data_IF_249180508494
#
_entry.id   IF_249180508494
#
_cell.length_a   1.000
_cell.length_b   1.000
_cell.length_c   1.000
_cell.angle_alpha   90.00
_cell.angle_beta   90.00
_cell.angle_gamma   90.00
#
_symmetry.space_group_name_H-M   'P 1'
#
loop_
_entity.id
_entity.type
_entity.pdbx_description
1 polymer ?
#
# COMPACT_ATOMS: atom_id res chain seq x y z
N UNK A 1 -10.96 14.94 29.38
CA UNK A 1 -10.65 13.49 29.76
C UNK A 1 -9.50 12.96 29.90
N UNK A 2 -9.60 11.97 30.19
CA UNK A 2 -7.90 11.31 30.62
C UNK A 2 -7.82 10.82 29.39
N UNK A 3 -6.64 10.50 28.87
CA UNK A 3 -6.21 10.46 27.67
C UNK A 3 -5.60 8.47 27.37
N UNK A 4 -6.05 8.52 26.62
CA UNK A 4 -5.62 6.94 26.05
C UNK A 4 -4.23 6.64 25.95
N UNK A 5 -3.98 5.40 27.28
CA UNK A 5 -2.89 5.16 27.51
C UNK A 5 -2.53 3.96 26.82
N UNK A 6 -0.92 3.68 26.33
CA UNK A 6 -0.39 2.75 25.01
C UNK A 6 0.88 2.42 25.93
N UNK A 7 0.62 1.08 26.17
CA UNK A 7 1.88 0.27 26.35
C UNK A 7 3.19 0.17 25.98
N UNK A 8 2.82 -0.46 24.68
CA UNK A 8 4.26 -0.75 23.70
C UNK A 8 4.19 0.75 22.69
N UNK A 9 5.32 1.32 22.09
CA UNK A 9 4.98 2.27 21.13
C UNK A 9 4.62 1.44 19.78
N UNK A 10 4.64 2.91 19.00
CA UNK A 10 4.03 2.36 17.76
C UNK A 10 5.24 2.60 17.09
N UNK A 11 6.02 2.07 15.95
CA UNK A 11 6.83 2.51 15.04
C UNK A 11 6.27 3.73 14.25
N UNK A 12 7.00 4.97 14.22
CA UNK A 12 6.44 6.02 13.30
C UNK A 12 7.35 6.34 12.26
N UNK A 13 7.33 6.66 11.28
CA UNK A 13 8.25 6.71 9.93
C UNK A 13 8.18 7.87 9.40
N UNK A 14 8.51 8.87 9.51
CA UNK A 14 7.63 10.45 9.38
C UNK A 14 8.55 10.44 7.64
N UNK A 15 8.20 11.48 6.79
CA UNK A 15 8.31 11.89 5.27
C UNK A 15 8.80 12.65 5.21
N UNK A 16 7.72 12.62 3.75
CA UNK A 16 8.46 14.45 3.28
C UNK A 16 7.46 15.21 2.61
N UNK A 17 7.75 16.72 1.87
CA UNK A 17 6.95 17.06 2.05
C UNK A 17 5.81 17.93 1.95
N UNK A 18 4.45 17.70 1.75
CA UNK A 18 3.18 18.40 1.61
C UNK A 18 2.40 17.21 2.73
N UNK A 19 2.70 16.56 2.77
CA UNK A 19 2.54 14.58 3.59
C UNK A 19 2.95 14.49 4.88
N UNK A 20 4.48 15.78 4.80
CA UNK A 20 4.64 15.76 6.31
C UNK A 20 3.81 16.77 7.24
N UNK A 21 3.82 17.72 6.36
CA UNK A 21 2.62 18.78 7.24
C UNK A 21 1.61 17.97 7.68
N UNK A 22 0.82 17.24 6.48
CA UNK A 22 -0.72 16.99 7.29
C UNK A 22 -0.15 15.76 8.49
N UNK A 23 1.02 15.19 7.76
CA UNK A 23 1.02 13.94 9.22
C UNK A 23 1.11 14.93 10.51
N UNK A 24 1.96 15.75 10.12
CA UNK A 24 1.96 17.15 12.29
C UNK A 24 0.57 17.19 12.16
N UNK A 25 -0.50 17.83 11.78
CA UNK A 25 -1.49 18.63 11.74
C UNK A 25 -2.37 17.18 12.43
N UNK A 26 -2.36 15.92 11.84
CA UNK A 26 -2.92 14.73 11.62
C UNK A 26 -2.79 14.78 13.41
N UNK A 27 -0.86 14.92 13.84
CA UNK A 27 -1.23 14.23 14.80
C UNK A 27 -1.58 15.38 16.24
N UNK A 28 -1.05 16.43 16.02
CA UNK A 28 -1.37 17.79 16.54
C UNK A 28 -3.15 17.76 17.17
N UNK A 29 -3.72 17.38 16.08
CA UNK A 29 -5.11 17.84 15.98
C UNK A 29 -6.04 16.72 16.43
N UNK A 30 -6.03 15.23 15.87
CA UNK A 30 -6.66 14.41 15.82
C UNK A 30 -6.10 13.18 17.05
N UNK A 31 -5.10 13.41 17.18
CA UNK A 31 -4.41 11.87 18.05
C UNK A 31 -3.55 12.69 19.33
N UNK A 32 -3.18 13.66 19.38
CA UNK A 32 -2.31 14.03 20.88
C UNK A 32 -3.08 14.55 21.87
N UNK A 33 -4.59 15.11 21.48
CA UNK A 33 -5.45 15.48 22.60
C UNK A 33 -6.18 14.08 23.31
N UNK A 34 -6.42 13.29 22.72
CA UNK A 34 -7.18 12.23 23.16
C UNK A 34 -6.30 10.70 23.56
N UNK A 35 -4.85 10.80 22.91
CA UNK A 35 -3.93 9.76 23.48
C UNK A 35 -2.49 9.94 24.08
N UNK A 36 -2.17 9.20 24.73
CA UNK A 36 -0.82 9.56 25.27
C UNK A 36 0.08 8.39 24.01
N UNK A 37 -0.01 9.10 23.28
CA UNK A 37 0.56 8.66 21.80
C UNK A 37 2.28 8.70 22.15
N UNK A 38 2.73 7.15 22.43
CA UNK A 38 4.14 6.56 22.24
C UNK A 38 4.37 6.02 21.02
N UNK A 39 5.81 6.81 20.78
CA UNK A 39 5.95 6.31 19.65
C UNK A 39 7.94 5.87 19.53
N UNK A 40 8.23 5.29 18.79
CA UNK A 40 9.35 5.25 18.46
C UNK A 40 9.80 5.57 16.71
N UNK A 41 9.79 6.79 17.14
CA UNK A 41 10.45 7.63 15.65
C UNK A 41 11.09 7.89 14.84
N UNK A 42 11.31 7.69 13.46
CA UNK A 42 12.24 7.47 12.31
C UNK A 42 11.95 8.54 11.55
N UNK A 43 12.90 9.46 10.95
CA UNK A 43 12.95 10.41 10.35
C UNK A 43 13.25 10.04 9.14
N UNK A 44 12.23 9.64 8.15
CA UNK A 44 12.64 8.81 6.54
C UNK A 44 12.22 10.08 5.63
N UNK A 45 12.59 11.53 5.89
CA UNK A 45 12.57 12.51 4.85
C UNK A 45 13.71 12.28 4.16
N UNK A 46 13.75 12.75 2.45
CA UNK A 46 14.92 12.90 2.11
C UNK A 46 16.28 13.24 2.51
N UNK A 47 16.25 13.91 3.14
CA UNK A 47 17.47 15.02 3.72
C UNK A 47 17.92 13.92 4.57
N UNK A 48 17.36 13.71 5.78
CA UNK A 48 17.75 12.72 6.86
C UNK A 48 18.23 11.57 6.14
N UNK A 49 17.67 10.81 5.60
CA UNK A 49 18.24 9.59 4.79
C UNK A 49 19.54 9.71 3.88
N UNK A 50 19.71 10.80 3.84
CA UNK A 50 21.12 11.43 3.05
C UNK A 50 21.72 11.41 4.14
N UNK A 51 22.23 12.28 5.35
CA UNK A 51 22.64 12.40 6.36
C UNK A 51 22.88 11.11 6.69
N UNK A 52 21.89 10.09 7.08
CA UNK A 52 22.65 8.73 7.27
C UNK A 52 22.92 7.72 6.05
N UNK A 53 22.94 8.12 5.13
CA UNK A 53 23.00 7.05 4.09
C UNK A 53 22.46 5.96 3.64
N UNK A 54 21.02 6.45 4.01
CA UNK A 54 19.82 5.31 4.21
C UNK A 54 19.38 4.71 4.99
N UNK A 55 20.44 4.58 6.33
CA UNK A 55 20.47 3.54 7.22
C UNK A 55 19.31 3.48 7.92
N UNK A 56 19.00 4.92 8.35
CA UNK A 56 17.56 4.58 9.03
C UNK A 56 15.74 4.18 8.71
N UNK A 57 16.34 4.02 7.16
CA UNK A 57 15.43 3.15 6.32
C UNK A 57 15.56 1.28 7.02
N UNK A 58 16.69 1.14 7.10
CA UNK A 58 16.68 0.07 7.70
C UNK A 58 16.06 -0.49 9.11
N UNK A 59 17.06 0.90 9.61
CA UNK A 59 16.35 0.77 11.29
C UNK A 59 14.83 0.65 11.40
N UNK A 60 14.39 1.48 10.52
CA UNK A 60 12.79 1.73 10.91
C UNK A 60 11.77 0.23 10.22
N UNK A 61 12.49 -0.13 9.27
CA UNK A 61 12.07 -1.67 9.06
C UNK A 61 11.94 -2.54 10.59
N UNK A 62 13.61 -2.98 10.81
CA UNK A 62 14.01 -3.63 12.03
C UNK A 62 13.31 -3.39 13.26
N UNK A 63 13.10 -2.27 13.56
CA UNK A 63 11.88 -1.68 14.53
C UNK A 63 10.39 -2.11 14.11
N UNK A 64 10.06 -2.01 12.86
CA UNK A 64 8.93 -2.51 12.83
C UNK A 64 8.79 -4.44 13.43
N UNK A 65 9.63 -5.00 13.18
CA UNK A 65 10.01 -6.39 13.16
C UNK A 65 10.07 -6.76 14.69
N UNK A 66 10.34 -6.02 15.65
CA UNK A 66 10.41 -5.86 16.80
C UNK A 66 9.19 -5.83 17.43
N UNK A 67 8.11 -4.34 16.92
CA UNK A 67 7.14 -3.67 17.64
C UNK A 67 5.97 -4.49 17.05
N UNK A 68 6.10 -4.68 15.96
CA UNK A 68 4.91 -5.63 15.07
C UNK A 68 4.11 -4.64 14.48
N UNK A 69 3.78 -3.19 14.29
CA UNK A 69 3.21 -2.31 14.26
C UNK A 69 3.90 -0.98 13.77
N UNK A 70 3.69 -0.51 12.08
CA UNK A 70 4.64 0.63 12.29
C UNK A 70 2.94 1.50 11.44
N UNK A 71 3.38 2.54 11.20
CA UNK A 71 2.65 3.77 10.69
C UNK A 71 3.86 4.34 9.63
N UNK A 72 3.22 4.94 7.85
CA UNK A 72 3.98 5.55 7.55
C UNK A 72 3.84 6.84 6.70
N UNK A 73 4.42 8.00 6.71
CA UNK A 73 4.25 8.94 5.63
C UNK A 73 5.07 8.78 4.88
N UNK A 74 4.71 9.22 3.34
CA UNK A 74 4.68 9.39 2.37
C UNK A 74 6.19 10.22 2.15
N UNK A 75 7.14 8.91 1.22
CA UNK A 75 8.76 9.02 0.69
C UNK A 75 8.86 9.39 -0.43
N UNK A 76 10.11 10.72 -0.18
CA UNK A 76 10.35 10.96 -2.34
C UNK A 76 11.50 9.49 -2.17
N UNK A 77 11.07 9.03 -3.86
CA UNK A 77 12.29 8.55 -4.35
C UNK A 77 12.82 9.22 -5.46
N UNK A 78 14.57 9.67 -4.98
CA UNK A 78 14.79 10.38 -5.78
C UNK A 78 14.90 10.24 -7.36
N UNK A 79 15.10 10.90 -8.00
CA UNK A 79 15.50 11.14 -9.45
C UNK A 79 16.39 12.09 -9.44
N UNK A 80 16.82 12.12 -10.88
CA UNK A 80 17.71 13.18 -11.43
C UNK A 80 17.69 14.56 -11.00
N UNK A 81 16.62 14.74 -10.82
CA UNK A 81 16.10 16.35 -10.86
C UNK A 81 16.29 16.42 -9.10
N UNK A 82 15.53 15.47 -8.46
CA UNK A 82 15.76 15.76 -6.64
C UNK A 82 17.22 15.54 -6.06
N UNK A 83 17.99 15.03 -7.26
CA UNK A 83 19.59 14.65 -6.62
C UNK A 83 20.13 16.48 -6.68
N UNK A 84 20.25 17.31 -7.58
CA UNK A 84 20.42 18.85 -7.78
C UNK A 84 19.74 19.56 -6.49
N UNK A 85 18.05 19.07 -6.36
CA UNK A 85 17.29 19.78 -5.44
C UNK A 85 17.62 19.88 -4.20
N UNK A 86 18.46 18.81 -3.40
CA UNK A 86 18.42 18.50 -2.10
C UNK A 86 19.99 17.94 -2.18
N UNK A 87 20.77 18.62 -3.16
CA UNK A 87 22.25 18.19 -2.85
C UNK A 87 22.85 16.66 -2.43
N UNK A 88 22.03 15.45 -2.98
CA UNK A 88 21.99 13.69 -2.73
C UNK A 88 23.58 13.70 -2.81
N UNK A 89 24.21 12.35 -2.06
CA UNK A 89 25.07 12.18 -2.15
C UNK A 89 25.36 10.97 -3.41
N UNK A 90 24.28 10.31 -3.17
CA UNK A 90 23.46 9.35 -4.22
C UNK A 90 22.44 9.24 -4.32
N UNK A 91 21.70 8.73 -5.84
CA UNK A 91 20.10 8.41 -5.89
C UNK A 91 19.32 7.29 -4.97
N UNK A 92 19.58 7.98 -4.03
CA UNK A 92 18.89 6.59 -2.90
C UNK A 92 17.53 5.65 -3.36
N UNK A 93 17.53 4.51 -2.96
CA UNK A 93 16.48 3.58 -3.32
C UNK A 93 15.28 4.39 -2.65
N UNK A 94 14.24 3.77 -3.28
CA UNK A 94 13.01 3.75 -2.42
C UNK A 94 13.05 3.29 -1.50
N UNK A 95 12.59 4.04 -0.16
CA UNK A 95 12.02 3.30 1.41
C UNK A 95 11.21 2.44 1.24
N UNK A 96 10.07 2.36 0.27
CA UNK A 96 9.14 1.65 0.38
C UNK A 96 9.43 0.03 0.34
N UNK A 97 10.45 0.18 -1.00
CA UNK A 97 10.91 -0.68 -1.90
C UNK A 97 11.91 -2.16 -0.68
N UNK A 98 12.47 -0.82 0.19
CA UNK A 98 13.45 -1.45 1.21
C UNK A 98 13.13 -2.07 1.92
N UNK A 99 11.86 -1.28 2.84
CA UNK A 99 10.71 -1.91 3.66
C UNK A 99 10.25 -3.18 3.41
N UNK A 100 9.48 -3.34 2.19
CA UNK A 100 8.52 -4.61 1.77
C UNK A 100 9.54 -5.70 1.67
N UNK A 101 11.27 -5.04 1.03
CA UNK A 101 12.18 -6.56 0.95
C UNK A 101 12.15 -6.87 2.40
N UNK A 102 12.68 -6.29 3.46
CA UNK A 102 12.69 -6.09 4.79
C UNK A 102 11.87 -6.94 5.35
N UNK A 103 10.55 -6.30 5.58
CA UNK A 103 9.64 -7.39 6.12
C UNK A 103 9.44 -8.89 4.90
N UNK A 104 9.45 -9.05 4.25
CA UNK A 104 9.15 -9.81 3.10
C UNK A 104 7.68 -9.84 3.04
N UNK A 105 6.72 -8.66 2.75
CA UNK A 105 5.86 -8.15 3.19
C UNK A 105 4.63 -8.06 1.48
N UNK A 106 3.33 -8.06 1.72
CA UNK A 106 2.88 -7.97 0.42
C UNK A 106 1.51 -6.89 1.15
N UNK A 107 1.73 -6.25 -0.12
CA UNK A 107 0.95 -4.80 0.22
C UNK A 107 -0.45 -5.23 -0.06
N UNK A 108 -1.73 -5.05 0.43
CA UNK A 108 -3.05 -4.23 0.51
C UNK A 108 -3.33 -3.08 0.40
N UNK A 109 -4.25 -3.02 -0.59
CA UNK A 109 -4.91 -1.79 -1.05
C UNK A 109 -6.12 -1.57 -0.67
N UNK A 110 -7.02 -0.97 -0.21
CA UNK A 110 -8.55 -0.92 0.10
C UNK A 110 -8.86 0.27 -0.33
N UNK A 111 -10.12 0.93 -1.31
CA UNK A 111 -10.58 2.04 -1.38
C UNK A 111 -11.57 2.30 -0.25
N UNK A 112 -11.32 3.80 0.41
CA UNK A 112 -12.23 4.24 1.45
C UNK A 112 -13.46 4.74 0.91
N UNK A 113 -14.81 3.98 1.02
CA UNK A 113 -16.06 4.44 0.60
C UNK A 113 -16.56 5.20 1.66
N UNK A 114 -17.54 6.28 0.80
CA UNK A 114 -17.94 7.23 1.74
C UNK A 114 -18.89 7.72 0.80
N UNK A 115 -20.29 8.10 1.81
CA UNK A 115 -21.93 8.23 0.84
C UNK A 115 -21.33 9.35 0.03
N UNK A 116 -22.14 9.50 -1.04
CA UNK A 116 -21.71 10.93 -1.95
C UNK A 116 -20.81 10.79 -2.71
N UNK A 117 -19.86 10.02 -3.24
CA UNK A 117 -18.87 10.15 -3.52
C UNK A 117 -19.15 8.69 -4.08
N UNK A 118 -19.57 7.84 -5.61
CA UNK A 118 -19.86 7.00 -6.17
C UNK A 118 -18.60 6.47 -7.42
N UNK A 119 -18.24 5.09 -6.74
CA UNK A 119 -17.50 5.09 -8.18
C UNK A 119 -18.07 4.89 -9.26
N UNK A 120 -17.35 5.08 -10.54
CA UNK A 120 -17.56 5.24 -11.94
C UNK A 120 -17.79 3.50 -12.33
N UNK A 121 -17.67 2.82 -11.40
CA UNK A 121 -18.30 1.65 -12.08
C UNK A 121 -19.74 1.34 -11.01
N UNK A 122 -20.53 1.60 -11.34
CA UNK A 122 -21.64 1.22 -10.50
C UNK A 122 -22.66 0.02 -9.74
N UNK A 123 -21.58 -0.70 -10.46
CA UNK A 123 -22.42 -2.26 -9.21
C UNK A 123 -21.32 -2.55 -8.04
N UNK A 124 -20.11 -1.73 -8.06
CA UNK A 124 -19.33 -1.83 -6.78
C UNK A 124 -19.64 -1.31 -5.25
N UNK A 125 -20.70 -2.21 -5.13
CA UNK A 125 -21.24 -1.87 -3.46
C UNK A 125 -20.05 -1.89 -1.86
N UNK A 126 -19.63 -3.10 -2.22
CA UNK A 126 -18.53 -3.20 -1.43
C UNK A 126 -16.92 -2.51 -1.77
N UNK A 127 -15.77 -2.10 -1.12
CA UNK A 127 -14.32 -2.41 -1.34
C UNK A 127 -13.81 -3.30 -2.40
N UNK A 128 -13.03 -3.66 -3.16
CA UNK A 128 -12.17 -4.36 -3.76
C UNK A 128 -10.78 -4.63 -3.55
N UNK A 129 -10.48 -4.92 -2.56
CA UNK A 129 -9.02 -5.11 -2.23
C UNK A 129 -7.90 -5.70 -2.79
N UNK A 130 -6.92 -4.86 -3.39
CA UNK A 130 -5.84 -5.24 -4.03
C UNK A 130 -4.94 -5.88 -3.48
N UNK A 131 -4.24 -7.38 -3.05
CA UNK A 131 -3.38 -8.03 -2.61
C UNK A 131 -2.04 -7.77 -3.70
N UNK A 132 -1.12 -7.29 -3.58
CA UNK A 132 0.21 -6.81 -4.36
C UNK A 132 1.40 -7.39 -3.82
N UNK A 133 1.76 -8.64 -4.73
CA UNK A 133 3.25 -9.45 -4.64
C UNK A 133 4.61 -8.16 -4.25
N UNK A 134 4.78 -8.03 -3.45
CA UNK A 134 5.83 -6.91 -3.14
C UNK A 134 7.11 -7.32 -3.77
N UNK A 135 7.40 -8.19 -4.32
CA UNK A 135 8.96 -8.72 -5.02
C UNK A 135 8.63 -9.14 -6.38
N UNK A 136 10.09 -9.46 -7.17
CA UNK A 136 10.29 -10.10 -8.43
C UNK A 136 9.59 -9.12 -9.41
N UNK A 137 9.33 -9.98 -10.63
CA UNK A 137 8.85 -9.25 -11.85
C UNK A 137 9.54 -8.08 -12.57
N UNK A 138 8.98 -7.53 -13.03
CA UNK A 138 9.78 -6.20 -13.75
C UNK A 138 10.26 -4.88 -12.36
N UNK A 139 10.12 -4.97 -11.04
CA UNK A 139 10.31 -4.26 -10.61
C UNK A 139 11.44 -5.23 -9.44
N UNK A 140 12.05 -6.22 -10.26
CA UNK A 140 13.64 -6.83 -9.64
C UNK A 140 14.19 -7.41 -11.36
N UNK A 141 14.31 -6.54 -12.54
CA UNK A 141 14.77 -6.87 -13.50
C UNK A 141 16.22 -7.04 -13.62
N UNK A 142 16.76 -7.50 -14.74
CA UNK A 142 17.78 -7.02 -15.69
C UNK A 142 17.76 -6.43 -17.27
N UNK A 143 18.00 -5.70 -17.35
CA UNK A 143 17.89 -4.96 -19.08
C UNK A 143 19.46 -4.60 -19.45
N UNK A 144 19.22 -5.25 -20.79
CA UNK A 144 19.95 -5.36 -21.60
C UNK A 144 19.95 -4.59 -23.15
N UNK A 145 20.90 -4.09 -23.64
CA UNK A 145 20.58 -2.96 -24.60
C UNK A 145 20.38 -3.73 -25.84
N UNK A 146 20.51 -4.36 -27.05
CA UNK A 146 20.91 -5.57 -27.68
C UNK A 146 21.65 -4.31 -29.27
N UNK A 147 23.35 -4.18 -29.26
CA UNK A 147 23.52 -3.40 -30.50
C UNK A 147 23.17 -3.66 -32.13
N UNK A 148 23.08 -4.85 -32.24
CA UNK A 148 22.94 -5.16 -33.47
C UNK A 148 23.08 -6.72 -33.28
N UNK A 149 23.19 -7.33 -35.03
CA UNK A 149 22.55 -8.63 -35.00
C UNK A 149 23.47 -10.21 -33.56
N UNK A 150 22.63 -10.77 -33.07
CA UNK A 150 23.30 -12.03 -32.21
C UNK A 150 22.20 -12.78 -31.66
N UNK A 151 22.55 -13.50 -30.77
CA UNK A 151 21.93 -14.94 -30.20
C UNK A 151 21.70 -14.26 -29.28
N UNK A 152 20.29 -14.27 -28.02
CA UNK A 152 20.52 -13.98 -26.38
C UNK A 152 19.85 -15.27 -26.26
N UNK A 153 20.71 -16.11 -24.91
CA UNK A 153 20.30 -16.72 -24.17
C UNK A 153 19.86 -16.27 -22.76
N UNK A 154 19.07 -17.49 -22.22
CA UNK A 154 18.67 -17.52 -20.98
C UNK A 154 19.52 -18.43 -20.31
N UNK A 155 20.65 -18.39 -19.61
CA UNK A 155 21.37 -19.65 -18.88
C UNK A 155 21.17 -19.72 -17.04
N UNK A 156 20.69 -20.48 -16.92
CA UNK A 156 21.00 -20.97 -15.28
C UNK A 156 22.35 -22.39 -15.02
N UNK A 157 23.08 -21.60 -14.25
CA UNK A 157 24.47 -22.41 -13.73
C UNK A 157 24.24 -22.62 -12.65
N UNK A 158 24.17 -23.99 -12.57
CA UNK A 158 24.23 -24.89 -10.94
C UNK A 158 25.08 -24.77 -10.05
N UNK A 159 25.16 -24.97 -8.71
CA UNK A 159 26.59 -24.75 -8.06
C UNK A 159 27.25 -25.80 -8.22
N UNK A 160 26.72 -27.06 -8.83
CA UNK A 160 28.10 -27.99 -9.23
C UNK A 160 28.21 -27.64 -10.71
N UNK A 161 27.81 -26.78 -11.28
CA UNK A 161 28.31 -26.18 -12.54
C UNK A 161 27.43 -26.72 -13.83
N UNK A 162 26.21 -27.44 -13.43
CA UNK A 162 25.32 -27.83 -14.40
C UNK A 162 25.20 -26.24 -14.82
N UNK A 163 24.66 -26.46 -16.28
CA UNK A 163 23.94 -25.68 -17.07
C UNK A 163 22.72 -25.77 -17.99
N UNK A 164 21.35 -25.02 -17.65
CA UNK A 164 20.17 -24.75 -18.39
C UNK A 164 20.94 -23.96 -19.18
N UNK A 165 20.37 -23.97 -20.76
CA UNK A 165 20.40 -23.02 -21.81
C UNK A 165 18.64 -23.14 -22.87
N UNK A 166 18.15 -21.78 -22.57
CA UNK A 166 17.39 -21.39 -23.64
C UNK A 166 17.46 -19.96 -24.59
N UNK A 167 17.04 -20.78 -25.72
CA UNK A 167 17.48 -19.25 -26.44
C UNK A 167 16.43 -18.41 -26.46
N UNK A 168 16.14 -17.13 -26.30
CA UNK A 168 15.19 -16.35 -25.55
C UNK A 168 15.11 -15.67 -27.64
N UNK A 169 16.33 -15.25 -28.28
CA UNK A 169 15.69 -15.09 -29.53
C UNK A 169 17.41 -14.64 -30.74
N UNK A 170 17.00 -14.68 -31.72
CA UNK A 170 18.09 -14.74 -32.50
C UNK A 170 17.37 -13.09 -33.47
N UNK A 171 18.55 -12.16 -33.18
CA UNK A 171 18.31 -10.67 -33.09
C UNK A 171 18.99 -10.69 -34.92
N UNK A 172 18.62 -9.82 -35.76
CA UNK A 172 19.18 -9.47 -37.20
C UNK A 172 19.48 -8.11 -36.87
N UNK A 173 19.21 -7.35 -35.76
CA UNK A 173 19.40 -5.78 -35.48
C UNK A 173 19.65 -5.89 -34.07
N UNK A 174 19.13 -3.92 -34.15
CA UNK A 174 19.13 -3.69 -32.38
C UNK A 174 18.01 -4.06 -32.14
N UNK A 175 17.83 -4.09 -30.50
CA UNK A 175 17.39 -4.41 -29.69
C UNK A 175 17.30 -4.55 -28.22
N UNK A 176 16.35 -5.20 -27.71
CA UNK A 176 16.11 -5.05 -26.05
C UNK A 176 15.75 -6.17 -25.21
N UNK A 177 16.36 -6.94 -24.24
CA UNK A 177 16.20 -8.04 -23.47
C UNK A 177 15.79 -7.52 -22.45
N UNK A 178 14.75 -8.02 -21.80
CA UNK A 178 14.25 -7.91 -19.99
C UNK A 178 14.99 -9.76 -19.30
N UNK A 179 14.99 -9.67 -18.43
CA UNK A 179 15.35 -10.90 -17.31
C UNK A 179 14.22 -10.65 -16.11
N UNK A 180 13.82 -11.48 -15.73
CA UNK A 180 12.69 -11.53 -14.60
C UNK A 180 13.08 -12.61 -14.08
N UNK A 181 12.45 -12.34 -12.69
CA UNK A 181 12.74 -13.85 -11.69
C UNK A 181 11.54 -13.59 -10.33
N UNK A 182 11.23 -15.15 -10.06
CA UNK A 182 10.56 -15.03 -8.58
C UNK A 182 11.34 -16.73 -7.86
N UNK A 183 11.03 -16.03 -6.76
CA UNK A 183 11.23 -17.41 -5.79
C UNK A 183 10.15 -17.80 -5.33
N UNK A 184 10.52 -19.33 -5.06
CA UNK A 184 8.95 -20.12 -4.45
C UNK A 184 8.88 -19.70 -2.89
N UNK A 185 9.91 -19.12 -2.13
CA UNK A 185 9.78 -19.07 -0.82
C UNK A 185 9.22 -17.41 -0.96
N UNK A 186 9.44 -16.58 -1.79
CA UNK A 186 8.73 -15.29 -1.88
C UNK A 186 7.14 -15.22 -2.17
N UNK A 187 7.01 -16.10 -2.97
CA UNK A 187 5.59 -16.97 -3.54
C UNK A 187 4.43 -17.45 -2.51
N UNK A 188 5.44 -18.04 -1.58
CA UNK A 188 4.42 -19.02 -0.66
C UNK A 188 3.96 -17.79 0.73
N UNK A 189 4.99 -17.01 0.85
CA UNK A 189 4.80 -15.81 1.74
C UNK A 189 3.72 -14.63 1.14
N UNK A 190 3.50 -14.38 -0.22
CA UNK A 190 2.62 -13.84 -0.31
C UNK A 190 1.27 -14.26 -0.57
N UNK A 191 1.40 -15.64 -0.81
CA UNK A 191 -0.21 -16.78 -0.71
C UNK A 191 -0.24 -16.95 0.61
N UNK A 192 0.49 -17.16 1.75
CA UNK A 192 0.29 -17.02 3.34
C UNK A 192 -0.77 -15.98 3.77
N UNK A 193 0.22 -14.66 2.96
CA UNK A 193 -0.33 -13.35 3.36
C UNK A 193 -1.40 -13.27 3.10
N UNK A 194 -2.15 -13.43 1.75
CA UNK A 194 -2.94 -12.98 1.41
C UNK A 194 -4.00 -14.02 2.07
N UNK A 195 -3.80 -15.37 1.95
CA UNK A 195 -5.01 -16.43 2.96
C UNK A 195 -5.14 -15.83 4.75
N UNK A 196 -4.07 -15.61 4.99
CA UNK A 196 -4.50 -15.33 6.09
C UNK A 196 -5.04 -13.51 6.54
N UNK A 197 -5.27 -12.77 5.65
CA UNK A 197 -5.38 -11.76 5.70
C UNK A 197 -7.11 -12.02 5.16
N UNK A 198 -6.97 -12.66 3.84
CA UNK A 198 -8.61 -12.95 3.90
C UNK A 198 -9.51 -13.47 5.11
N UNK A 199 -8.94 -14.58 5.71
CA UNK A 199 -9.33 -14.64 7.24
C UNK A 199 -9.41 -13.96 8.17
N UNK A 200 -8.87 -12.52 8.39
CA UNK A 200 -8.61 -11.98 9.36
C UNK A 200 -9.94 -10.77 8.94
N UNK A 201 -9.77 -10.33 7.47
CA UNK A 201 -11.23 -9.62 7.10
C UNK A 201 -12.21 -10.67 6.33
N UNK A 202 -12.50 -11.39 6.51
CA UNK A 202 -14.22 -12.00 6.33
C UNK A 202 -14.10 -12.27 4.61
N UNK A 203 -12.82 -12.16 3.97
CA UNK A 203 -13.18 -11.84 2.58
C UNK A 203 -12.74 -13.05 1.34
N UNK A 204 -13.91 -13.32 0.79
CA UNK A 204 -13.19 -14.12 -0.38
C UNK A 204 -12.02 -13.41 -0.70
N UNK A 205 -11.15 -14.49 -1.53
CA UNK A 205 -9.76 -14.65 -2.46
C UNK A 205 -9.97 -14.85 -3.49
N UNK A 206 -9.66 -13.65 -4.36
CA UNK A 206 -9.30 -14.15 -5.77
C UNK A 206 -7.57 -14.01 -6.51
N UNK A 207 -7.39 -15.01 -6.90
CA UNK A 207 -6.13 -14.69 -7.33
C UNK A 207 -6.06 -14.91 -8.97
N UNK A 208 -5.22 -14.50 -9.91
CA UNK A 208 -5.38 -14.20 -11.01
C UNK A 208 -3.88 -14.16 -11.47
N UNK A 209 -3.16 -15.02 -12.75
CA UNK A 209 -2.16 -14.75 -13.30
C UNK A 209 -2.35 -14.97 -15.09
N UNK A 210 -1.71 -14.89 -16.00
CA UNK A 210 -1.59 -15.65 -17.25
C UNK A 210 -1.13 -16.80 -17.34
N UNK A 211 -1.16 -17.73 -16.39
CA UNK A 211 -0.84 -19.01 -16.87
C UNK A 211 -0.49 -20.26 -18.25
N UNK A 212 -1.74 -19.74 -19.09
CA UNK A 212 -1.68 -20.15 -20.41
C UNK A 212 -0.69 -19.56 -21.01
N UNK A 213 -0.40 -18.39 -21.24
CA UNK A 213 1.16 -17.61 -21.74
C UNK A 213 2.61 -17.79 -21.32
N UNK A 214 2.50 -17.62 -19.79
CA UNK A 214 3.53 -17.49 -19.13
C UNK A 214 3.41 -19.04 -18.16
N UNK A 215 3.77 -20.36 -19.18
CA UNK A 215 3.25 -21.69 -18.89
C UNK A 215 4.51 -22.20 -17.68
N UNK A 216 5.50 -21.57 -17.24
CA UNK A 216 6.64 -21.95 -16.22
C UNK A 216 6.23 -20.85 -15.12
N UNK A 217 6.24 -19.80 -15.46
CA UNK A 217 6.66 -18.31 -14.64
C UNK A 217 4.96 -17.86 -13.84
N UNK A 218 4.14 -17.47 -14.06
CA UNK A 218 2.92 -17.56 -13.78
C UNK A 218 2.23 -18.98 -13.58
N UNK A 219 2.52 -19.95 -14.14
CA UNK A 219 2.14 -21.47 -13.74
C UNK A 219 2.42 -21.95 -12.03
N UNK A 220 3.66 -21.46 -12.10
CA UNK A 220 4.45 -22.17 -10.90
C UNK A 220 4.06 -20.85 -9.41
N UNK A 221 3.08 -19.38 -10.11
CA UNK A 221 2.60 -18.77 -8.60
C UNK A 221 1.63 -19.38 -8.37
N UNK A 222 0.59 -20.27 -9.87
CA UNK A 222 -0.87 -20.63 -9.48
C UNK A 222 -0.74 -21.78 -8.69
N UNK A 223 0.47 -22.91 -9.13
CA UNK A 223 0.76 -24.19 -8.43
C UNK A 223 1.03 -23.91 -6.82
N UNK A 224 2.00 -23.25 -6.70
CA UNK A 224 2.40 -22.46 -4.84
C UNK A 224 0.65 -22.55 -4.17
N UNK A 225 -0.12 -21.07 -5.09
CA UNK A 225 -1.46 -21.01 -4.25
C UNK A 225 -1.96 -21.97 -4.05
N UNK A 226 -2.57 -22.92 -5.21
CA UNK A 226 -2.90 -24.32 -4.81
C UNK A 226 -2.49 -25.03 -3.61
N UNK A 227 -1.59 -25.11 -3.73
CA UNK A 227 -0.86 -26.07 -2.64
C UNK A 227 -0.66 -25.59 -1.34
N UNK A 228 -0.67 -24.43 -0.86
CA UNK A 228 -0.48 -23.29 0.35
C UNK A 228 -2.32 -23.70 0.82
N UNK A 229 -3.42 -23.68 0.06
CA UNK A 229 -4.15 -23.51 0.01
C UNK A 229 -4.77 -24.38 0.60
N UNK A 230 -4.93 -25.69 -0.29
CA UNK A 230 -5.03 -27.21 0.10
C UNK A 230 -4.52 -27.75 1.45
N UNK A 231 -3.27 -27.42 1.54
CA UNK A 231 -2.31 -27.72 3.08
C UNK A 231 -2.91 -27.15 3.95
N UNK A 232 -2.76 -25.82 4.32
CA UNK A 232 -2.83 -25.63 5.09
C UNK A 232 -4.02 -24.07 5.27
N UNK A 233 -5.11 -23.77 4.63
CA UNK A 233 -6.09 -23.11 4.36
C UNK A 233 -7.25 -23.56 4.20
N UNK A 234 -7.71 -24.89 3.44
CA UNK A 234 -8.94 -25.71 2.84
C UNK A 234 -10.02 -25.54 4.14
N UNK A 235 -9.94 -25.86 5.17
CA UNK A 235 -10.39 -25.97 6.28
C UNK A 235 -10.95 -25.00 6.79
N UNK A 236 -9.84 -23.55 6.98
CA UNK A 236 -9.89 -23.01 7.63
C UNK A 236 -10.97 -22.04 6.85
N UNK A 237 -10.74 -21.89 5.48
CA UNK A 237 -11.67 -21.38 4.93
C UNK A 237 -13.48 -21.46 4.68
N UNK A 238 -13.29 -23.05 4.53
CA UNK A 238 -14.86 -24.12 4.20
C UNK A 238 -15.00 -23.51 5.78
N UNK A 239 -14.95 -23.75 7.11
CA UNK A 239 -15.62 -23.45 8.56
C UNK A 239 -15.95 -21.91 8.33
N UNK A 240 -15.01 -20.78 7.94
CA UNK A 240 -15.41 -19.53 7.70
C UNK A 240 -16.48 -18.95 6.93
N UNK A 241 -16.92 -20.05 5.85
CA UNK A 241 -17.75 -19.76 4.66
C UNK A 241 -17.09 -19.06 3.69
N UNK A 242 -15.68 -18.92 3.39
CA UNK A 242 -14.84 -18.23 2.30
C UNK A 242 -14.52 -18.72 1.44
N UNK A 243 -14.47 -18.37 -0.20
CA UNK A 243 -14.25 -18.90 -1.04
C UNK A 243 -12.54 -18.50 -1.42
N UNK A 244 -11.98 -19.27 -1.66
CA UNK A 244 -10.62 -18.92 -3.27
C UNK A 244 -11.15 -19.46 -4.61
N UNK A 245 -10.69 -18.48 -5.17
CA UNK A 245 -11.09 -18.32 -6.81
C UNK A 245 -9.86 -17.94 -7.20
N UNK A 246 -9.14 -19.02 -8.20
CA UNK A 246 -8.29 -19.04 -9.25
C UNK A 246 -8.67 -18.70 -11.12
N UNK A 247 -8.46 -17.67 -11.69
CA UNK A 247 -8.75 -17.44 -12.72
C UNK A 247 -7.79 -16.40 -13.41
N UNK A 248 -7.86 -16.43 -14.84
CA UNK A 248 -6.37 -15.70 -15.75
C UNK A 248 -6.80 -14.26 -15.36
N UNK A 249 -6.12 -13.47 -15.50
CA UNK A 249 -5.80 -11.79 -15.45
C UNK A 249 -7.07 -11.48 -16.40
N UNK A 250 -7.23 -11.53 -17.14
CA UNK A 250 -8.03 -10.70 -18.38
C UNK A 250 -9.10 -11.31 -18.28
N UNK A 251 -9.67 -12.38 -17.64
CA UNK A 251 -10.83 -12.83 -17.12
C UNK A 251 -11.44 -11.99 -15.40
N UNK A 252 -10.36 -12.01 -14.81
CA UNK A 252 -10.54 -11.28 -13.73
C UNK A 252 -10.71 -9.90 -13.99
N UNK A 253 -9.81 -9.00 -15.11
CA UNK A 253 -10.25 -8.15 -15.21
C UNK A 253 -11.74 -7.37 -15.91
N UNK A 254 -12.26 -8.87 -16.57
CA UNK A 254 -13.75 -8.75 -16.88
C UNK A 254 -14.84 -8.53 -15.99
N UNK A 255 -14.34 -9.70 -15.36
CA UNK A 255 -15.43 -10.39 -13.98
C UNK A 255 -15.66 -9.19 -12.99
N UNK A 256 -14.32 -8.21 -12.66
CA UNK A 256 -14.36 -7.21 -11.63
C UNK A 256 -15.12 -6.04 -11.89
N UNK A 257 -15.83 -6.18 -13.15
CA UNK A 257 -16.45 -4.72 -13.58
C UNK A 257 -17.68 -5.02 -13.28
N UNK A 258 -18.31 -6.52 -12.90
CA UNK A 258 -19.62 -7.15 -12.93
C UNK A 258 -20.03 -7.40 -11.76
N UNK A 259 -18.81 -7.32 -10.57
CA UNK A 259 -19.28 -7.85 -9.38
C UNK A 259 -20.13 -6.72 -8.66
N UNK A 260 -20.00 -6.95 -6.71
CA UNK A 260 -20.22 -6.47 -6.28
C UNK A 260 -19.43 -5.83 -5.61
N UNK A 261 -18.17 -6.35 -5.57
CA UNK A 261 -16.99 -6.34 -4.91
C UNK A 261 -16.40 -6.80 -3.30
N UNK A 262 -16.38 -6.66 -2.63
CA UNK A 262 -16.28 -7.24 -1.19
C UNK A 262 -15.34 -8.51 -0.98
N UNK A 263 -14.28 -8.71 -2.15
CA UNK A 263 -12.92 -9.63 -2.17
C UNK A 263 -11.54 -9.06 -1.94
N UNK A 264 -10.87 -9.93 -1.77
CA UNK A 264 -8.94 -9.28 -2.28
C UNK A 264 -8.84 -10.07 -3.54
N UNK A 265 -8.52 -9.42 -3.93
CA UNK A 265 -7.63 -9.99 -5.62
C UNK A 265 -6.11 -9.72 -5.75
N UNK A 266 -5.57 -10.88 -5.69
CA UNK A 266 -4.25 -11.23 -5.59
C UNK A 266 -3.62 -11.18 -6.99
N UNK A 267 -2.49 -10.53 -6.58
CA UNK A 267 -1.57 -10.12 -8.50
C UNK A 267 -0.44 -10.25 -8.07
N UNK A 268 0.63 -10.55 -9.16
CA UNK A 268 1.75 -10.32 -9.44
C UNK A 268 1.75 -8.72 -8.95
N UNK A 269 3.42 -8.47 -8.67
CA UNK A 269 3.71 -7.49 -8.72
C UNK A 269 3.29 -6.18 -9.33
N UNK A 270 4.18 -6.57 -11.28
CA UNK A 270 3.07 -5.22 -11.85
C UNK A 270 2.02 -5.01 -12.10
N UNK A 271 1.50 -6.74 -12.36
CA UNK A 271 -0.41 -6.40 -12.40
C UNK A 271 -0.81 -6.03 -10.72
N UNK A 272 -0.75 -6.18 -10.34
CA UNK A 272 -1.12 -5.46 -8.86
C UNK A 272 -0.94 -4.16 -8.59
N UNK A 273 0.10 -3.66 -9.10
CA UNK A 273 0.11 -2.12 -9.12
C UNK A 273 -0.81 -1.65 -10.12
N UNK A 274 -0.70 -1.36 -11.17
CA UNK A 274 -1.59 -1.38 -11.91
C UNK A 274 -3.11 -1.60 -12.18
N UNK A 275 -3.96 -2.37 -11.14
CA UNK A 275 -5.11 -3.53 -11.37
C UNK A 275 -5.32 -2.33 -9.66
N UNK A 276 -4.39 -1.86 -9.01
CA UNK A 276 -4.47 -1.29 -7.36
C UNK A 276 -5.08 0.01 -7.34
N UNK A 277 -4.00 0.99 -8.71
CA UNK A 277 -4.41 2.26 -9.34
C UNK A 277 -5.94 2.08 -10.11
N UNK A 278 -6.15 1.62 -11.05
CA UNK A 278 -7.34 1.30 -11.41
C UNK A 278 -8.32 1.17 -10.74
N UNK A 279 -8.89 0.29 -10.00
CA UNK A 279 -9.70 0.43 -8.71
C UNK A 279 -9.61 1.34 -8.18
N UNK A 280 -8.68 2.22 -7.78
CA UNK A 280 -8.51 3.42 -6.86
C UNK A 280 -9.43 4.49 -7.76
N UNK A 281 -8.51 4.93 -8.66
CA UNK A 281 -9.18 5.78 -9.75
C UNK A 281 -10.83 5.97 -10.06
N UNK A 282 -11.18 4.18 -10.27
CA UNK A 282 -12.74 4.22 -10.61
C UNK A 282 -13.39 3.76 -8.94
N UNK A 283 -12.98 4.46 -7.97
CA UNK A 283 -13.46 4.64 -6.43
C UNK A 283 -13.59 6.30 -6.50
N UNK A 284 -13.04 6.70 -7.14
CA UNK A 284 -12.86 8.48 -6.97
C UNK A 284 -11.19 9.07 -6.80
N UNK A 285 -10.67 8.43 -6.27
CA UNK A 285 -9.46 9.36 -5.75
C UNK A 285 -8.02 8.34 -5.18
N UNK A 286 -7.32 8.46 -5.65
CA UNK A 286 -6.09 7.96 -4.82
C UNK A 286 -5.85 8.39 -3.36
N UNK A 287 -6.19 9.98 -2.88
CA UNK A 287 -6.06 10.27 -1.68
C UNK A 287 -7.39 9.18 -0.61
N UNK A 288 -8.50 8.15 -1.07
CA UNK A 288 -9.27 7.95 -0.60
C UNK A 288 -8.75 6.03 -0.85
N UNK A 289 -7.34 6.01 -1.08
CA UNK A 289 -6.90 4.49 -0.90
C UNK A 289 -5.92 4.26 0.70
N UNK A 290 -6.37 3.01 1.47
CA UNK A 290 -5.63 2.68 2.41
C UNK A 290 -4.80 1.92 1.63
N UNK A 291 -3.04 1.89 2.20
CA UNK A 291 -2.57 0.72 1.91
C UNK A 291 -1.71 -0.06 3.49
N UNK A 292 -1.60 -1.38 3.70
CA UNK A 292 -1.14 -1.76 4.32
C UNK A 292 -0.19 -2.61 3.71
N UNK A 293 1.58 -3.16 4.54
CA UNK A 293 2.29 -3.92 4.42
C UNK A 293 2.21 -5.37 4.90
N UNK A 294 1.89 -6.32 5.19
CA UNK A 294 1.69 -7.83 5.89
C UNK A 294 2.60 -8.29 6.04
N UNK A 295 3.47 -8.68 6.67
CA UNK A 295 4.66 -10.20 6.53
C UNK A 295 4.21 -11.24 6.88
N UNK A 296 4.56 -12.16 6.52
CA UNK A 296 3.83 -13.51 6.84
C UNK A 296 3.92 -13.96 7.98
N UNK A 297 4.87 -13.08 8.91
CA UNK A 297 4.67 -13.98 10.25
C UNK A 297 3.39 -12.32 11.30
N UNK A 298 2.72 -11.87 10.31
CA UNK A 298 1.75 -11.11 11.16
C UNK A 298 2.54 -9.56 12.14
N UNK A 299 3.55 -8.95 11.21
CA UNK A 299 3.58 -7.11 10.96
C UNK A 299 3.27 -7.00 10.30
N UNK A 300 2.63 -5.60 10.79
CA UNK A 300 2.09 -4.17 9.81
C UNK A 300 3.08 -3.07 9.40
N UNK A 301 2.71 -2.56 8.65
CA UNK A 301 3.32 -1.35 8.39
C UNK A 301 1.84 -0.78 7.51
N UNK A 302 1.29 0.53 8.26
CA UNK A 302 0.11 1.07 7.38
C UNK A 302 0.93 2.30 6.89
N UNK A 303 0.47 2.18 5.37
CA UNK A 303 0.61 3.87 4.72
C UNK A 303 -0.69 4.26 4.32
N UNK A 304 -0.45 5.65 3.56
CA UNK A 304 -1.46 5.96 2.38
C UNK A 304 -0.94 5.57 1.23
N UNK A 305 -1.64 5.14 0.23
CA UNK A 305 -1.08 4.70 -1.22
C UNK A 305 -0.85 6.05 -2.33
N UNK A 306 -0.89 7.18 -1.86
CA UNK A 306 -0.35 8.62 -2.52
C UNK A 306 1.12 9.01 -2.25
N UNK A 307 1.82 9.64 -3.10
CA UNK A 307 2.99 10.23 -2.86
C UNK A 307 2.89 11.43 -1.96
N UNK A 308 4.24 12.05 -1.59
CA UNK A 308 3.94 13.49 -1.19
C UNK A 308 3.27 14.44 -1.34
N UNK A 309 2.70 14.50 -2.79
CA UNK A 309 2.28 15.89 -2.63
C UNK A 309 2.96 16.94 -2.83
N UNK A 310 3.77 16.86 -4.18
CA UNK A 310 5.16 17.75 -3.98
C UNK A 310 4.44 19.18 -4.39
N UNK A 311 3.37 19.04 -5.44
CA UNK A 311 2.81 20.41 -6.27
C UNK A 311 1.96 21.19 -5.08
N UNK A 312 1.56 20.57 -4.31
CA UNK A 312 0.93 21.50 -2.88
C UNK A 312 1.88 21.79 -1.85
N UNK A 313 3.13 21.08 -1.87
CA UNK A 313 4.62 21.54 -1.28
C UNK A 313 4.67 22.95 -1.41
N UNK A 314 5.31 22.83 -2.70
CA UNK A 314 5.60 24.29 -3.05
C UNK A 314 4.39 25.41 -2.98
N UNK A 315 3.31 25.48 -3.35
CA UNK A 315 2.37 26.03 -2.92
C UNK A 315 2.55 26.83 -1.08
N UNK A 316 3.00 26.12 -0.81
CA UNK A 316 2.83 25.72 0.91
C UNK A 316 4.31 26.68 1.17
N UNK A 317 5.35 26.35 0.48
CA UNK A 317 6.54 27.34 0.93
C UNK A 317 6.09 28.60 0.51
N UNK A 318 5.23 29.14 -0.73
CA UNK A 318 5.01 30.28 -1.20
C UNK A 318 3.95 30.89 -0.39
N UNK A 319 3.55 30.60 0.82
CA UNK A 319 2.31 30.83 1.99
C UNK A 319 1.17 30.52 1.19
N UNK A 320 0.74 30.20 0.09
CA UNK A 320 -0.28 29.70 -0.42
C UNK A 320 -1.35 28.92 0.02
N UNK A 321 -2.79 29.08 0.63
CA UNK A 321 -3.63 27.90 1.02
C UNK A 321 -3.54 26.63 -0.29
N UNK A 322 -3.65 25.35 0.47
CA UNK A 322 -3.70 24.47 -0.35
C UNK A 322 -4.57 23.46 0.38
N UNK A 323 -5.42 22.53 -0.46
CA UNK A 323 -6.87 21.75 0.18
C UNK A 323 -5.76 20.38 -0.26
N UNK A 324 -5.38 20.03 0.08
CA UNK A 324 -4.87 18.50 -0.08
C UNK A 324 -5.58 17.63 1.05
N UNK A 325 -6.10 16.44 0.57
CA UNK A 325 -6.92 15.37 1.18
C UNK A 325 -5.75 14.67 2.04
N UNK A 326 -6.08 14.18 3.67
CA UNK A 326 -5.79 13.67 4.14
C UNK A 326 -6.20 12.41 5.19
N UNK A 327 -7.55 12.20 3.85
CA UNK A 327 -8.15 10.68 4.48
C UNK A 327 -7.15 9.35 4.45
N UNK A 328 -6.27 9.36 3.35
CA UNK A 328 -5.62 7.45 3.57
C UNK A 328 -4.68 8.35 4.71
N UNK A 329 -4.03 9.13 5.01
CA UNK A 329 -3.43 9.43 5.92
C UNK A 329 -3.33 9.27 7.16
N UNK A 330 -4.83 9.72 7.45
CA UNK A 330 -5.84 9.51 8.68
C UNK A 330 -5.90 8.28 8.77
N UNK A 331 -6.59 7.43 7.74
CA UNK A 331 -6.87 5.79 8.06
C UNK A 331 -5.34 5.01 7.86
N UNK A 332 -4.45 5.68 7.40
CA UNK A 332 -2.90 4.90 7.95
C UNK A 332 -2.70 4.78 9.57
N UNK A 333 -3.01 6.30 10.04
CA UNK A 333 -2.59 6.02 11.15
C UNK A 333 -3.96 5.73 12.57
N UNK A 334 -5.21 5.47 11.79
CA UNK A 334 -6.39 4.27 12.75
C UNK A 334 -5.83 2.97 12.52
N UNK A 335 -5.90 2.79 11.15
CA UNK A 335 -5.28 1.36 11.18
C UNK A 335 -4.16 0.71 12.10
N UNK A 336 -3.11 1.26 12.45
CA UNK A 336 -2.31 1.47 12.65
C UNK A 336 -2.48 1.21 14.08
N UNK A 337 -3.01 1.99 14.86
CA UNK A 337 -4.04 2.39 15.78
C UNK A 337 -4.39 0.85 16.37
N UNK A 338 -5.23 1.32 15.76
CA UNK A 338 -6.46 -0.19 15.61
C UNK A 338 -5.83 -1.72 16.15
N UNK A 339 -4.48 -2.08 15.35
CA UNK A 339 -3.79 -2.88 15.09
C UNK A 339 -3.29 -2.74 16.58
N UNK A 340 -2.11 -1.55 16.91
CA UNK A 340 -1.66 -1.74 18.00
C UNK A 340 -2.59 -2.02 19.43
N UNK A 341 -3.84 -1.55 19.37
CA UNK A 341 -4.94 -1.66 20.40
C UNK A 341 -5.56 -3.38 20.47
N UNK A 342 -5.18 -4.07 19.19
CA UNK A 342 -5.94 -5.27 19.33
C UNK A 342 -4.43 -6.34 19.81
N UNK A 343 -3.46 -6.00 19.61
CA UNK A 343 -1.93 -6.52 19.85
C UNK A 343 -2.23 -6.40 21.19
N UNK A 344 -1.96 -5.41 21.71
CA UNK A 344 -1.82 -5.01 23.31
C UNK A 344 -2.82 -4.64 24.23
N UNK A 345 -4.61 -5.48 23.50
CA UNK A 345 -5.51 -5.46 24.26
C UNK A 345 -5.75 -4.79 24.99
N UNK A 346 -5.90 -3.32 24.47
CA UNK A 346 -6.38 -1.90 24.86
C UNK A 346 -7.55 -1.41 23.96
N UNK A 347 -8.80 -2.37 24.57
CA UNK A 347 -10.30 -1.99 23.14
C UNK A 347 -10.50 -0.38 23.08
N UNK A 348 -10.22 0.73 24.34
CA UNK A 348 -10.44 1.87 24.06
C UNK A 348 -9.63 2.55 22.88
N UNK A 349 -8.14 2.21 22.56
CA UNK A 349 -7.64 2.38 21.47
C UNK A 349 -7.87 2.22 19.99
N UNK A 350 -8.70 0.87 20.00
CA UNK A 350 -9.49 0.47 19.24
C UNK A 350 -10.84 1.42 18.79
N UNK A 351 -11.41 1.75 19.53
CA UNK A 351 -12.85 2.27 19.63
C UNK A 351 -12.74 3.71 19.50
N UNK A 352 -11.12 4.46 19.85
CA UNK A 352 -11.02 5.46 18.87
C UNK A 352 -10.56 5.60 17.75
N UNK A 353 -9.84 5.17 17.03
CA UNK A 353 -9.80 4.48 15.47
C UNK A 353 -10.56 4.45 14.95
N UNK A 354 -12.02 3.54 15.42
CA UNK A 354 -12.90 3.65 14.81
C UNK A 354 -13.92 5.06 14.89
N UNK A 355 -13.91 5.38 16.11
CA UNK A 355 -14.89 6.94 16.09
C UNK A 355 -13.73 8.09 15.00
N UNK A 356 -12.81 7.79 15.59
CA UNK A 356 -11.84 9.34 13.97
C UNK A 356 -12.67 7.94 12.52
N UNK A 357 -12.18 7.60 12.04
CA UNK A 357 -12.79 7.13 10.83
C UNK A 357 -14.41 7.68 11.00
N UNK A 358 -15.24 7.05 11.71
CA UNK A 358 -16.30 8.09 11.17
C UNK A 358 -16.57 9.21 11.24
N UNK A 359 -15.82 10.15 12.13
CA UNK A 359 -15.93 11.18 12.51
C UNK A 359 -15.45 11.85 11.09
N UNK A 360 -14.21 11.29 10.25
CA UNK A 360 -13.98 11.57 9.43
C UNK A 360 -14.51 11.25 7.56
N UNK A 361 -15.76 10.47 7.59
CA UNK A 361 -16.42 9.75 6.52
C UNK A 361 -17.87 10.60 7.32
N UNK A 362 -18.03 10.82 8.28
CA UNK A 362 -19.51 11.72 8.52
C UNK A 362 -19.18 13.41 7.92
N UNK A 363 -17.93 14.01 8.15
CA UNK A 363 -17.22 15.11 7.81
C UNK A 363 -17.51 15.63 6.29
N UNK A 364 -17.22 13.66 5.37
CA UNK A 364 -17.64 14.24 3.92
C UNK A 364 -19.02 14.23 3.33
N UNK A 365 -19.36 12.98 4.33
CA UNK A 365 -21.18 12.69 4.30
C UNK A 365 -22.01 14.46 4.42
N UNK A 366 -21.54 15.30 5.44
CA UNK A 366 -21.88 16.27 5.47
C UNK A 366 -21.91 17.03 4.56
N UNK A 367 -21.15 17.20 3.73
CA UNK A 367 -20.28 18.12 2.29
C UNK A 367 -19.09 18.94 2.80
N UNK A 368 -18.85 18.83 3.87
CA UNK A 368 -17.45 19.51 4.01
C UNK A 368 -16.62 18.70 3.92
N UNK A 369 -15.79 19.02 2.44
CA UNK A 369 -14.37 18.07 1.95
C UNK A 369 -13.46 18.95 1.56
N UNK A 370 -12.56 18.25 1.16
CA UNK A 370 -10.87 18.90 0.12
C UNK A 370 -11.79 19.28 -1.02
N UNK A 371 -10.73 19.81 -2.00
CA UNK A 371 -11.37 20.10 -3.38
C UNK A 371 -11.35 19.08 -4.36
N UNK A 372 -10.34 18.27 -4.07
CA UNK A 372 -10.84 16.68 -5.17
C UNK A 372 -11.91 16.07 -4.73
N UNK A 373 -12.56 15.72 -3.70
CA UNK A 373 -13.53 15.35 -3.60
C UNK A 373 -14.69 16.17 -3.73
N UNK A 374 -14.44 17.12 -3.73
CA UNK A 374 -15.62 18.18 -4.21
C UNK A 374 -16.31 18.38 -5.84
N UNK A 375 -14.74 17.83 -6.47
CA UNK A 375 -15.03 17.94 -7.92
C UNK A 375 -15.40 16.86 -8.53
N UNK A 376 -15.68 15.62 -7.51
CA UNK A 376 -16.33 14.16 -7.77
C UNK A 376 -17.78 13.93 -7.14
N UNK A 377 -17.67 14.38 -6.37
CA UNK A 377 -18.92 14.24 -5.18
C UNK A 377 -20.24 14.76 -6.18
N UNK A 378 -21.58 13.55 -5.48
CA UNK A 378 -22.49 14.03 -6.15
C UNK A 378 -23.46 14.56 -5.22
N UNK A 379 -23.08 14.91 -3.87
CA UNK A 379 -24.01 16.29 -2.94
C UNK A 379 -23.78 17.28 -3.47
N UNK A 380 -25.10 17.45 -3.42
CA UNK A 380 -25.65 19.38 -3.57
C UNK A 380 -25.01 20.68 -2.97
N UNK A 381 -24.69 20.15 -1.36
CA UNK A 381 -24.65 21.56 -0.52
C UNK A 381 -23.18 21.41 -0.33
N UNK A 382 -21.64 21.73 -0.72
CA UNK A 382 -20.67 21.07 -0.50
C UNK A 382 -20.06 22.71 0.04
N UNK A 383 -18.74 22.53 0.93
CA UNK A 383 -18.27 23.47 1.96
C UNK A 383 -16.94 22.97 1.35
N UNK A 384 -16.10 23.82 0.25
CA UNK A 384 -14.67 22.80 0.02
C UNK A 384 -14.04 23.75 1.16
N UNK A 385 -12.87 22.20 2.05
CA UNK A 385 -12.52 23.34 2.69
C UNK A 385 -10.04 23.35 2.58
N UNK A 386 -9.32 24.28 3.19
CA UNK A 386 -8.51 24.08 3.03
C UNK A 386 -7.96 22.84 3.64
N UNK A 387 -6.74 22.04 3.72
CA UNK A 387 -6.24 21.21 4.36
C UNK A 387 -6.31 21.21 6.25
N UNK A 388 -5.96 22.38 6.78
CA UNK A 388 -6.33 22.68 7.77
C UNK A 388 -7.50 22.99 8.68
N UNK A 389 -8.09 23.32 7.53
CA UNK A 389 -10.32 23.26 8.07
C UNK A 389 -10.68 22.18 7.80
N UNK A 390 -10.09 21.49 6.91
CA UNK A 390 -10.91 19.81 7.22
C UNK A 390 -10.66 18.77 7.95
N UNK A 391 -9.07 19.40 8.49
CA UNK A 391 -8.72 18.55 9.57
C UNK A 391 -9.46 19.22 10.75
N UNK A 392 -9.73 20.09 11.02
CA UNK A 392 -10.74 20.73 12.27
C UNK A 392 -11.58 20.47 12.24
N UNK A 393 -12.20 19.89 11.05
CA UNK A 393 -13.97 19.93 10.60
C UNK A 393 -13.95 18.72 11.63
N UNK A 394 -12.98 17.76 10.92
CA UNK A 394 -13.43 16.44 11.30
C UNK A 394 -13.21 16.16 13.27
N UNK A 395 -12.31 16.70 13.74
CA UNK A 395 -12.07 17.34 15.12
C UNK A 395 -13.42 17.63 15.74
N UNK A 396 -14.26 18.53 15.22
CA UNK A 396 -15.60 19.00 15.28
C UNK A 396 -16.29 18.24 15.38
N UNK A 397 -16.85 17.37 14.26
CA UNK A 397 -17.19 16.04 14.01
C UNK A 397 -16.90 15.23 15.04
N UNK A 398 -15.79 14.75 15.79
CA UNK A 398 -15.37 13.42 16.56
C UNK A 398 -15.79 14.47 17.73
N UNK A 399 -15.55 15.47 17.88
CA UNK A 399 -16.42 16.24 19.83
C UNK A 399 -17.62 16.33 19.78
N UNK A 400 -18.14 15.81 18.68
CA UNK A 400 -19.65 15.73 18.94
C UNK A 400 -20.51 14.93 19.10
N UNK A 401 -19.44 13.78 18.58
CA UNK A 401 -19.68 12.10 18.73
C UNK A 401 -19.93 11.78 20.12
#
# INVERSE_FOLDING_TARGET
MAKIQMTTPLVEMDGDEMTRILWKMIKDELLLPYIDLKTEYYDLGLEYRNETNDQVTFDSAEATKKYGVAVKCATITPNAARMTEYDLKEMWKSPNGTIRAALDGTVFRAPIKVKGIDPCVKNWEKPITLARHAYGDVYKNTEIKVPGAGKAELVFTAEDGTEIREVIHEFDGPGIIQGIHNTDKSITSFAKACFSYALDTKQDLWFATKDTISKKYDHNFKDIFQEVYEKEYKDKFEAAGLEYFYTLIDDAVARVMKTKGGFIWACKNYDGDVMSDMVSSACGSLAMMTSVLVSPDGVYEYEAAHGTVQRHYYKHLKGEETSTNSVATIFAWTGALRKRGELDNIPELMAFADKLEKATLQTIESGKMTKDLALITELENVTVLNSEGFIKAIRETMDAM
#
